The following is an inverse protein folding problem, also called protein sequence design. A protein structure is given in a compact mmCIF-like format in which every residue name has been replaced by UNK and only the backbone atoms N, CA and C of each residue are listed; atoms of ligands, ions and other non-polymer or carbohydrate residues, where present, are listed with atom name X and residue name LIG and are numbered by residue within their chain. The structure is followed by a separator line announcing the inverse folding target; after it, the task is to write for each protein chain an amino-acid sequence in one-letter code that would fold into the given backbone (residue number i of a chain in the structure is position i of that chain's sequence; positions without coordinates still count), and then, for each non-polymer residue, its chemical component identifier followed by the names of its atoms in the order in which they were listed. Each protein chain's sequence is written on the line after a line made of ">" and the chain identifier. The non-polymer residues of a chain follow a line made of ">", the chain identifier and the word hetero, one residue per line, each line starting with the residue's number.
data_IF_388715489911
#
_entry.id   IF_388715489911
#
_cell.length_a   1.000
_cell.length_b   1.000
_cell.length_c   1.000
_cell.angle_alpha   90.00
_cell.angle_beta   90.00
_cell.angle_gamma   90.00
#
_symmetry.space_group_name_H-M   'P 1'
#
loop_
_entity.id
_entity.type
_entity.pdbx_description
1 polymer ?
#
# COMPACT_ATOMS: atom_id res chain seq x y z
N UNK A 1 7.59 -13.43 -25.99
CA UNK A 1 7.23 -12.27 -25.61
C UNK A 1 8.26 -11.86 -24.21
N UNK A 2 9.20 -11.21 -24.68
CA UNK A 2 10.12 -10.60 -23.46
C UNK A 2 9.70 -9.57 -22.94
N UNK A 3 9.89 -10.14 -21.40
CA UNK A 3 9.38 -9.02 -20.51
C UNK A 3 9.78 -7.87 -19.94
N UNK A 4 9.33 -6.65 -20.67
CA UNK A 4 10.49 -5.48 -20.81
C UNK A 4 10.65 -5.07 -19.61
N UNK A 5 11.61 -4.63 -19.35
CA UNK A 5 12.15 -3.92 -18.07
C UNK A 5 11.42 -2.74 -17.23
N UNK A 6 9.86 -2.68 -18.00
CA UNK A 6 9.23 -1.70 -17.30
C UNK A 6 7.84 -2.01 -16.31
N UNK A 7 8.26 -3.20 -16.08
CA UNK A 7 7.39 -4.29 -14.95
C UNK A 7 8.18 -3.93 -13.38
N UNK A 8 9.58 -3.76 -13.81
CA UNK A 8 10.58 -3.38 -12.24
C UNK A 8 10.25 -1.96 -11.49
N UNK A 9 9.99 -1.88 -10.88
CA UNK A 9 10.17 -0.67 -10.00
C UNK A 9 11.42 -0.70 -8.94
N UNK A 10 12.21 -0.02 -8.75
CA UNK A 10 13.34 0.35 -7.47
C UNK A 10 12.80 1.49 -6.80
N UNK A 11 12.10 1.48 -5.42
CA UNK A 11 12.06 2.48 -4.40
C UNK A 11 12.40 2.41 -3.15
N UNK A 12 12.94 3.90 -3.11
CA UNK A 12 13.59 4.17 -1.60
C UNK A 12 13.44 5.00 -0.89
N UNK A 13 13.75 4.83 1.01
CA UNK A 13 13.04 5.41 1.40
C UNK A 13 13.64 5.53 2.69
N UNK A 14 13.57 6.73 3.58
CA UNK A 14 14.11 6.22 5.24
C UNK A 14 13.58 6.31 6.23
N UNK A 15 13.19 5.57 7.27
CA UNK A 15 12.14 5.68 8.47
C UNK A 15 12.84 4.69 9.53
N UNK A 16 12.34 4.79 10.70
CA UNK A 16 12.86 3.82 11.57
C UNK A 16 14.25 4.10 11.47
N UNK A 17 15.16 4.82 11.38
CA UNK A 17 16.80 4.67 11.52
C UNK A 17 17.12 3.80 10.51
N UNK A 18 16.23 3.39 9.58
CA UNK A 18 16.77 2.60 8.27
C UNK A 18 16.66 3.02 7.23
N UNK A 19 17.37 2.08 6.14
CA UNK A 19 16.97 2.73 4.69
C UNK A 19 16.27 1.17 4.06
N UNK A 20 15.35 1.72 3.75
CA UNK A 20 14.44 0.75 2.68
C UNK A 20 14.79 0.71 1.42
N UNK A 21 14.69 -0.24 0.38
CA UNK A 21 15.31 -0.57 -0.80
C UNK A 21 14.42 -1.46 -1.19
N UNK A 22 13.06 -1.25 -1.72
CA UNK A 22 12.08 -1.96 -2.58
C UNK A 22 12.34 -2.03 -3.76
N UNK A 23 12.69 -3.33 -4.60
CA UNK A 23 12.77 -4.27 -5.68
C UNK A 23 11.44 -4.36 -5.56
N UNK A 24 10.45 -3.77 -6.89
CA UNK A 24 8.99 -3.97 -6.65
C UNK A 24 8.52 -4.24 -8.12
N UNK A 25 7.39 -5.19 -8.84
CA UNK A 25 7.12 -6.26 -9.81
C UNK A 25 5.83 -5.92 -9.92
N UNK A 26 5.53 -5.23 -10.74
CA UNK A 26 4.28 -5.03 -11.15
C UNK A 26 3.07 -6.53 -10.90
N UNK A 27 1.84 -6.57 -10.70
CA UNK A 27 1.08 -7.73 -10.27
C UNK A 27 0.84 -7.58 -11.87
N UNK A 28 -0.02 -8.79 -12.71
CA UNK A 28 -0.36 -8.76 -13.40
C UNK A 28 -2.05 -8.95 -13.49
N UNK A 29 -2.42 -8.07 -14.22
CA UNK A 29 -3.92 -7.85 -13.32
C UNK A 29 -4.98 -9.21 -13.67
N UNK A 30 -4.44 -10.17 -14.13
CA UNK A 30 -4.95 -11.58 -14.11
C UNK A 30 -4.49 -12.55 -13.03
N UNK A 31 -3.32 -12.06 -12.25
CA UNK A 31 -2.99 -12.33 -10.64
C UNK A 31 -3.64 -11.18 -9.77
N UNK A 32 -4.65 -10.19 -9.90
CA UNK A 32 -4.57 -8.95 -8.97
C UNK A 32 -6.21 -9.63 -8.61
N UNK A 33 -6.04 -9.36 -7.47
CA UNK A 33 -7.49 -9.82 -6.52
C UNK A 33 -8.41 -8.71 -6.49
N UNK A 34 -8.39 -7.68 -7.80
CA UNK A 34 -9.09 -5.89 -8.19
C UNK A 34 -9.92 -6.41 -9.18
N UNK A 35 -10.77 -6.48 -9.36
CA UNK A 35 -11.98 -6.22 -10.52
C UNK A 35 -11.17 -4.80 -11.22
N UNK A 36 -11.28 -5.29 -12.75
CA UNK A 36 -10.97 -4.56 -14.04
C UNK A 36 -11.92 -4.20 -13.75
N UNK A 37 -12.37 -2.44 -14.67
CA UNK A 37 -13.19 -2.53 -14.37
C UNK A 37 -14.63 -1.55 -13.56
N UNK A 38 -14.11 -1.57 -12.20
CA UNK A 38 -14.68 -1.45 -11.20
C UNK A 38 -15.12 0.35 -11.58
N UNK A 39 -16.45 0.42 -11.04
CA UNK A 39 -17.09 1.81 -11.33
C UNK A 39 -17.61 2.17 -9.67
N UNK A 40 -17.37 3.77 -9.65
CA UNK A 40 -17.87 4.08 -8.06
C UNK A 40 -18.83 5.06 -8.18
N UNK A 41 -20.17 5.35 -8.40
CA UNK A 41 -21.23 6.15 -8.52
C UNK A 41 -21.60 7.07 -7.48
N UNK A 42 -21.42 8.15 -7.43
CA UNK A 42 -21.86 8.92 -6.73
C UNK A 42 -23.16 9.84 -6.79
N UNK A 43 -24.00 11.07 -6.28
CA UNK A 43 -24.90 10.88 -6.37
C UNK A 43 -25.27 11.79 -8.17
N UNK A 44 -23.82 12.41 -8.30
CA UNK A 44 -23.67 13.42 -9.20
C UNK A 44 -23.24 12.72 -10.71
N UNK A 45 -21.93 11.77 -9.95
CA UNK A 45 -20.86 11.29 -11.30
C UNK A 45 -20.98 9.44 -11.12
N UNK A 46 -20.57 9.10 -11.98
CA UNK A 46 -19.67 8.00 -11.72
C UNK A 46 -18.38 7.65 -12.51
N UNK A 47 -17.31 7.44 -11.65
CA UNK A 47 -16.29 7.70 -12.09
C UNK A 47 -15.35 6.10 -12.01
N UNK A 48 -14.61 5.99 -13.05
CA UNK A 48 -14.35 4.42 -13.20
C UNK A 48 -13.05 4.03 -12.32
N UNK A 49 -12.59 2.99 -11.30
CA UNK A 49 -11.58 2.99 -10.47
C UNK A 49 -10.30 1.52 -11.02
N UNK A 50 -9.78 2.40 -11.62
CA UNK A 50 -8.69 0.81 -12.17
C UNK A 50 -8.09 1.04 -11.01
N UNK A 51 -8.18 0.54 -9.99
CA UNK A 51 -7.16 -0.04 -9.12
C UNK A 51 -6.09 -1.51 -9.15
N UNK A 52 -6.63 -2.00 -10.08
CA UNK A 52 -5.78 -3.37 -10.48
C UNK A 52 -4.93 -3.06 -11.35
N UNK A 53 -4.51 -2.02 -12.21
CA UNK A 53 -3.38 -1.75 -13.16
C UNK A 53 -1.86 -1.12 -12.36
N UNK A 54 -2.44 -0.44 -11.08
CA UNK A 54 -1.35 -0.36 -10.42
C UNK A 54 -0.71 -0.72 -9.16
N UNK A 55 -1.42 -2.27 -9.20
CA UNK A 55 -0.44 -2.93 -8.03
C UNK A 55 0.51 -3.68 -8.05
N UNK A 56 1.75 -3.64 -7.28
CA UNK A 56 2.68 -4.11 -7.20
C UNK A 56 3.09 -5.48 -5.79
N UNK A 57 3.92 -6.48 -6.17
CA UNK A 57 4.78 -6.99 -5.10
C UNK A 57 6.20 -6.97 -5.08
N UNK A 58 6.50 -7.09 -4.19
CA UNK A 58 8.39 -7.45 -3.77
C UNK A 58 9.23 -7.40 -2.85
N UNK A 59 10.26 -7.38 -2.63
CA UNK A 59 11.28 -7.55 -0.93
C UNK A 59 11.99 -6.61 -0.98
N UNK A 60 12.56 -6.39 0.01
CA UNK A 60 13.57 -5.57 0.65
C UNK A 60 14.91 -6.22 -0.08
N UNK A 61 16.12 -5.11 -0.53
CA UNK A 61 17.12 -5.63 -1.11
C UNK A 61 17.74 -5.97 0.51
N UNK A 62 18.26 -7.18 -0.11
CA UNK A 62 19.32 -8.04 1.03
C UNK A 62 18.48 -8.47 2.58
N UNK A 63 17.04 -8.45 1.79
CA UNK A 63 16.09 -9.37 2.94
C UNK A 63 14.96 -9.89 2.19
N UNK A 64 15.55 -11.36 1.41
CA UNK A 64 14.57 -12.07 0.64
C UNK A 64 13.54 -12.71 0.90
N UNK A 65 13.33 -13.15 2.62
CA UNK A 65 12.26 -13.23 2.96
C UNK A 65 11.18 -12.66 3.32
N UNK A 66 11.75 -11.25 2.87
CA UNK A 66 10.38 -9.66 2.86
C UNK A 66 9.51 -10.11 2.49
N UNK A 67 8.38 -9.38 2.60
CA UNK A 67 7.11 -8.78 1.72
C UNK A 67 6.79 -7.74 1.55
N UNK A 68 6.36 -7.42 0.68
CA UNK A 68 6.24 -6.38 -0.23
C UNK A 68 4.78 -6.29 -1.10
N UNK A 69 4.31 -5.50 -0.45
CA UNK A 69 2.74 -5.21 -1.21
C UNK A 69 1.87 -3.82 -0.94
N UNK A 70 1.64 -3.32 -2.25
CA UNK A 70 1.46 -1.93 -2.30
C UNK A 70 0.79 -1.51 -3.69
N UNK A 71 0.42 -0.22 -4.09
CA UNK A 71 0.23 0.24 -5.36
C UNK A 71 1.26 1.72 -5.33
N UNK A 72 1.46 2.26 -6.52
CA UNK A 72 2.27 3.82 -6.81
C UNK A 72 1.17 4.51 -7.40
N UNK A 73 0.51 5.49 -6.73
CA UNK A 73 -0.42 6.15 -7.64
C UNK A 73 0.64 7.73 -7.49
N UNK A 74 0.43 8.53 -8.61
CA UNK A 74 1.18 10.01 -8.85
C UNK A 74 2.43 9.79 -8.53
N UNK A 75 3.44 8.83 -8.39
CA UNK A 75 4.72 8.59 -7.51
C UNK A 75 4.94 8.14 -6.51
N UNK A 76 3.62 8.22 -5.57
CA UNK A 76 3.42 7.68 -4.16
C UNK A 76 3.27 6.47 -3.94
N UNK A 77 4.66 6.05 -3.45
CA UNK A 77 4.61 4.34 -2.84
C UNK A 77 3.29 4.53 -1.37
N UNK A 78 2.14 3.63 -1.20
CA UNK A 78 1.05 3.05 -0.69
C UNK A 78 0.84 1.82 -0.39
N UNK A 79 1.48 1.54 0.79
CA UNK A 79 1.24 -0.31 1.10
C UNK A 79 2.15 -0.31 2.52
N UNK A 80 2.82 -1.70 2.58
CA UNK A 80 3.27 -2.69 3.39
C UNK A 80 4.30 -3.00 3.24
N UNK A 81 5.15 -3.21 3.92
CA UNK A 81 6.07 -4.12 4.01
C UNK A 81 7.01 -5.13 5.22
N UNK A 82 6.60 -6.33 5.29
CA UNK A 82 6.80 -6.91 5.61
C UNK A 82 8.38 -7.59 5.92
N UNK A 83 8.79 -7.70 7.44
CA UNK A 83 10.58 -8.24 7.75
C UNK A 83 10.46 -8.76 8.62
N UNK A 84 11.17 -9.92 8.43
CA UNK A 84 11.43 -10.84 9.40
C UNK A 84 10.42 -11.63 9.97
N UNK A 85 9.03 -11.63 9.47
CA UNK A 85 8.03 -12.51 9.95
C UNK A 85 7.21 -11.86 11.03
N UNK A 86 7.70 -10.82 12.09
CA UNK A 86 7.38 -10.02 13.03
C UNK A 86 7.23 -8.24 12.74
N UNK A 87 7.79 -7.98 11.77
CA UNK A 87 8.19 -6.36 11.93
C UNK A 87 7.18 -5.90 10.51
N UNK A 88 5.96 -5.50 10.77
CA UNK A 88 5.09 -5.00 9.40
C UNK A 88 5.19 -3.44 9.47
N UNK A 89 5.56 -2.55 8.70
CA UNK A 89 5.66 -1.16 8.32
C UNK A 89 4.63 -1.09 7.44
N UNK A 90 3.77 0.04 7.64
CA UNK A 90 2.59 0.31 6.76
C UNK A 90 3.33 1.72 6.12
N UNK A 91 2.67 2.30 5.03
CA UNK A 91 3.30 3.49 3.98
C UNK A 91 1.79 3.87 3.59
N UNK A 92 1.40 5.01 4.02
CA UNK A 92 0.06 6.11 3.34
C UNK A 92 0.33 7.55 2.93
N UNK A 93 -0.36 7.70 2.17
CA UNK A 93 -0.69 9.19 1.20
C UNK A 93 -0.89 9.92 2.58
N UNK A 94 -0.08 11.32 2.81
CA UNK A 94 -0.17 12.08 3.47
C UNK A 94 -1.22 12.72 3.16
N UNK A 95 -1.64 12.75 1.57
CA UNK A 95 -3.03 13.62 1.23
C UNK A 95 -4.32 12.83 1.71
N UNK A 96 -4.65 11.73 1.83
CA UNK A 96 -6.09 11.37 2.82
C UNK A 96 -6.38 12.23 4.07
N UNK A 97 -5.12 12.40 4.66
CA UNK A 97 -4.95 13.26 5.81
C UNK A 97 -4.88 14.81 6.10
N UNK A 98 -4.00 15.43 5.00
CA UNK A 98 -3.74 16.93 4.93
C UNK A 98 -3.32 17.04 3.76
N UNK A 99 -3.62 17.84 2.47
CA UNK A 99 -3.16 17.69 1.27
C UNK A 99 -2.20 18.96 0.86
N UNK A 100 -2.02 19.67 2.19
CA UNK A 100 -1.32 20.85 2.08
C UNK A 100 0.19 20.16 3.20
N UNK A 101 0.36 18.98 3.45
CA UNK A 101 1.24 18.29 4.61
C UNK A 101 3.09 18.86 3.62
N UNK A 102 3.56 19.15 3.90
CA UNK A 102 4.85 19.36 3.62
C UNK A 102 6.03 17.98 3.34
N UNK A 103 5.50 16.94 2.86
CA UNK A 103 5.90 15.54 2.93
C UNK A 103 4.68 14.79 2.43
N UNK A 104 5.05 13.33 2.28
CA UNK A 104 4.04 12.87 0.69
C UNK A 104 3.62 11.44 1.53
N UNK A 105 4.10 11.27 2.98
CA UNK A 105 3.30 9.49 3.06
C UNK A 105 3.92 9.70 4.40
N UNK A 106 2.66 9.09 5.72
CA UNK A 106 3.10 8.65 6.39
C UNK A 106 3.64 7.41 6.57
N UNK A 107 4.51 7.06 7.55
CA UNK A 107 5.01 5.27 7.78
C UNK A 107 5.45 5.74 9.38
N UNK A 108 4.44 4.11 9.47
CA UNK A 108 4.12 3.42 10.78
C UNK A 108 4.35 2.09 10.36
N UNK A 109 5.07 1.87 12.43
CA UNK A 109 4.78 0.21 12.42
C UNK A 109 3.51 -0.18 12.81
N UNK A 110 3.06 -1.39 12.52
CA UNK A 110 2.04 -1.95 13.14
C UNK A 110 1.55 -1.91 14.80
N UNK A 111 2.55 -2.07 15.28
CA UNK A 111 3.21 -2.27 16.64
C UNK A 111 2.21 -0.93 17.50
N UNK A 112 2.50 0.50 16.45
CA UNK A 112 2.27 1.52 17.14
C UNK A 112 0.76 1.98 16.92
N UNK A 113 -0.09 1.13 16.04
CA UNK A 113 -1.58 1.79 15.91
C UNK A 113 -2.13 0.75 16.84
N UNK A 114 -3.18 1.79 17.80
CA UNK A 114 -3.89 1.45 18.47
C UNK A 114 -5.52 1.49 17.57
N UNK A 115 -5.94 0.27 17.36
CA UNK A 115 -7.20 0.21 16.41
C UNK A 115 -8.17 0.40 17.88
N UNK A 116 -9.36 1.36 17.29
CA UNK A 116 -10.24 1.44 18.55
C UNK A 116 -10.99 0.60 18.49
N UNK A 117 -11.35 0.04 20.27
CA UNK A 117 -12.27 -0.97 19.91
C UNK A 117 -13.51 -1.07 19.45
N UNK A 118 -14.06 -1.59 19.03
CA UNK A 118 -15.78 -1.76 18.69
C UNK A 118 -16.76 -1.67 20.05
N UNK A 119 -17.09 -0.11 19.89
CA UNK A 119 -18.23 -0.11 21.03
C UNK A 119 -19.41 -0.83 21.01
N UNK A 120 -19.49 -2.10 20.02
CA UNK A 120 -20.82 -2.59 19.71
C UNK A 120 -21.03 -4.05 20.78
N UNK A 121 -20.51 -4.02 21.63
CA UNK A 121 -20.64 -5.37 22.98
C UNK A 121 -21.67 -4.69 23.84
N UNK A 122 -22.10 -3.72 24.03
CA UNK A 122 -22.67 -3.33 24.96
C UNK A 122 -24.67 -2.96 24.41
N UNK A 123 -25.33 -3.65 23.44
CA UNK A 123 -26.35 -3.53 23.46
C UNK A 123 -27.50 -4.89 23.35
N UNK A 124 -26.75 -6.11 24.22
CA UNK A 124 -28.06 -6.88 24.22
C UNK A 124 -27.74 -7.72 25.95
N UNK A 125 -28.00 -6.54 26.88
CA UNK A 125 -28.18 -6.87 28.18
C UNK A 125 -29.86 -5.99 28.34
N UNK A 126 -31.09 -6.11 27.87
CA UNK A 126 -32.31 -6.00 28.35
C UNK A 126 -33.59 -6.69 28.02
#
# INVERSE_FOLDING_TARGET
>A
RSAQAEDKIRFEFRAYGRQFKLNLQKIPVHESAFLSGATVEFDDETTMIDRAADVYKGTVEGEPTSQVFGSIHDGIFEGMVRIDNEKEFWIESSFRYNSTAPFHSFIYAREEVEMPQNEEEHKEKR
#
